data_IF_927625262689
#
_entry.id   IF_927625262689
#
_cell.length_a   1.000
_cell.length_b   1.000
_cell.length_c   1.000
_cell.angle_alpha   90.00
_cell.angle_beta   90.00
_cell.angle_gamma   90.00
#
_symmetry.space_group_name_H-M   'P 1'
#
loop_
_entity.id
_entity.type
_entity.pdbx_description
1 polymer ?
#
# COMPACT_ATOMS: atom_id res chain seq x y z
N UNK A 1 15.12 6.56 20.25
CA UNK A 1 14.62 5.54 19.52
C UNK A 1 14.34 5.93 18.02
N UNK A 2 15.06 5.18 17.46
CA UNK A 2 14.70 5.44 16.11
C UNK A 2 13.17 4.59 15.96
N UNK A 3 12.42 5.73 15.04
CA UNK A 3 11.49 5.20 14.44
C UNK A 3 11.59 4.56 13.19
N UNK A 4 10.43 3.93 12.73
CA UNK A 4 10.17 3.11 11.34
C UNK A 4 10.45 3.90 10.36
N UNK A 5 10.93 4.95 10.11
CA UNK A 5 10.45 6.00 8.94
C UNK A 5 11.73 6.08 8.03
N UNK A 6 12.44 4.89 8.35
CA UNK A 6 13.94 4.71 7.40
C UNK A 6 13.76 3.02 7.05
N UNK A 7 12.55 2.56 6.84
CA UNK A 7 12.41 0.72 6.78
C UNK A 7 11.60 1.31 5.75
N UNK A 8 11.94 -0.01 4.82
CA UNK A 8 10.93 -0.04 3.17
C UNK A 8 9.66 -0.46 3.72
N UNK A 9 8.60 0.48 3.41
CA UNK A 9 6.88 -0.32 3.70
C UNK A 9 6.49 -0.35 1.78
N UNK A 10 5.84 -1.18 1.83
CA UNK A 10 4.34 -1.08 0.90
C UNK A 10 3.53 -1.69 1.15
N UNK A 11 2.29 -0.58 1.82
CA UNK A 11 1.05 -0.81 2.11
C UNK A 11 0.23 -1.11 1.24
N UNK A 12 -0.92 -1.64 1.80
CA UNK A 12 -1.78 -1.94 0.64
C UNK A 12 -3.55 -1.91 1.24
N UNK A 13 -4.79 -1.33 1.32
CA UNK A 13 -5.98 -1.76 1.42
C UNK A 13 -6.72 -1.07 0.74
N UNK A 14 -8.10 -2.26 0.42
CA UNK A 14 -9.54 -1.55 0.12
C UNK A 14 -9.92 -0.42 1.12
N UNK A 15 -10.50 1.02 0.35
CA UNK A 15 -11.01 1.87 0.43
C UNK A 15 -12.37 1.61 1.57
N UNK A 16 -12.63 0.32 1.03
CA UNK A 16 -14.12 0.10 1.25
C UNK A 16 -14.08 -1.23 2.40
N UNK A 17 -13.03 -1.38 3.12
CA UNK A 17 -12.86 -2.81 4.01
C UNK A 17 -13.59 -2.21 5.27
N UNK A 18 -14.80 -2.97 4.86
CA UNK A 18 -15.68 -3.04 6.24
C UNK A 18 -14.59 -3.67 7.98
N UNK A 19 -13.87 -3.75 7.72
CA UNK A 19 -13.37 -4.74 8.89
C UNK A 19 -12.25 -3.74 9.64
N UNK A 20 -11.50 -3.78 8.88
CA UNK A 20 -10.65 -2.91 9.05
C UNK A 20 -10.70 -1.27 8.43
N UNK A 21 -10.68 -0.31 9.04
CA UNK A 21 -11.32 1.01 8.52
C UNK A 21 -10.01 1.69 7.64
N UNK A 22 -10.14 2.03 6.42
CA UNK A 22 -8.66 2.60 5.67
C UNK A 22 -8.64 4.33 6.42
N UNK A 23 -9.49 4.80 6.60
CA UNK A 23 -9.05 5.96 7.14
C UNK A 23 -9.00 6.24 8.86
N UNK A 24 -9.97 6.61 9.41
CA UNK A 24 -10.18 6.57 11.06
C UNK A 24 -11.83 5.20 11.18
N UNK A 25 -11.53 4.57 11.93
CA UNK A 25 -12.62 3.62 12.99
C UNK A 25 -12.63 2.42 13.78
N UNK A 26 -13.99 2.42 14.16
CA UNK A 26 -14.02 1.39 14.87
C UNK A 26 -12.92 1.14 16.32
N UNK A 27 -13.54 1.39 17.53
CA UNK A 27 -12.54 0.76 18.87
C UNK A 27 -11.38 2.13 19.24
N UNK A 28 -11.52 2.98 18.08
CA UNK A 28 -10.11 4.10 18.57
C UNK A 28 -9.21 4.44 17.87
N UNK A 29 -9.12 3.03 16.70
CA UNK A 29 -7.48 2.71 15.98
C UNK A 29 -7.46 3.78 14.97
N UNK A 30 -6.34 3.88 14.60
CA UNK A 30 -6.09 4.30 13.06
C UNK A 30 -5.95 3.65 11.91
N UNK A 31 -6.88 3.66 10.45
CA UNK A 31 -6.91 2.72 9.67
C UNK A 31 -5.44 3.13 8.85
N UNK A 32 -5.33 2.45 8.26
CA UNK A 32 -3.79 2.64 7.45
C UNK A 32 -3.35 3.84 6.21
N UNK A 33 -4.18 4.63 6.13
CA UNK A 33 -4.29 5.87 5.35
C UNK A 33 -4.03 7.07 6.26
N UNK A 34 -4.35 6.58 7.83
CA UNK A 34 -3.58 7.70 9.07
C UNK A 34 -2.59 7.60 9.28
N UNK A 35 -1.96 5.99 9.08
CA UNK A 35 -0.74 5.74 9.59
C UNK A 35 0.37 5.99 8.72
N UNK A 36 -0.17 6.43 7.62
CA UNK A 36 1.00 6.53 6.84
C UNK A 36 0.73 8.07 6.52
N UNK A 37 0.13 8.58 7.60
CA UNK A 37 -0.03 10.27 7.18
C UNK A 37 1.36 10.74 8.52
N UNK A 38 1.41 9.41 9.23
CA UNK A 38 1.45 9.64 10.57
C UNK A 38 2.95 9.18 10.41
N UNK A 39 3.41 8.35 9.46
CA UNK A 39 4.94 8.28 8.66
C UNK A 39 5.04 9.21 8.06
N UNK A 40 4.48 10.12 7.14
CA UNK A 40 5.06 11.40 6.24
C UNK A 40 4.88 12.45 7.34
N UNK A 41 4.11 12.19 8.39
CA UNK A 41 4.34 13.88 9.53
C UNK A 41 5.76 13.48 10.26
N UNK A 42 6.34 12.25 10.43
CA UNK A 42 7.43 11.91 11.04
C UNK A 42 8.75 11.99 9.96
N UNK A 43 8.42 12.39 8.74
CA UNK A 43 9.79 13.04 7.82
C UNK A 43 9.92 11.42 6.86
N UNK A 44 9.06 10.06 6.76
CA UNK A 44 9.32 9.68 5.46
C UNK A 44 8.64 10.22 4.15
N UNK A 45 9.07 9.54 3.39
CA UNK A 45 8.31 10.47 1.91
C UNK A 45 7.46 9.26 1.76
N UNK A 46 6.48 9.20 1.13
CA UNK A 46 5.08 8.02 0.78
C UNK A 46 4.97 8.15 -0.53
N UNK A 47 5.01 7.17 -1.28
CA UNK A 47 4.23 7.18 -3.02
C UNK A 47 3.54 6.50 -2.62
N UNK A 48 1.91 7.41 -3.01
CA UNK A 48 0.96 6.98 -3.29
C UNK A 48 -0.01 6.09 -4.91
N UNK A 49 -0.65 5.17 -4.69
CA UNK A 49 -1.04 5.06 -5.81
C UNK A 49 -2.53 4.49 -5.30
N UNK A 50 -3.67 4.55 -6.32
CA UNK A 50 -5.02 4.18 -6.19
C UNK A 50 -5.24 3.51 -7.71
N UNK A 51 -6.16 2.51 -7.51
CA UNK A 51 -6.50 1.33 -8.77
C UNK A 51 -7.24 0.68 -8.07
N UNK A 52 -8.26 0.11 -9.28
CA UNK A 52 -8.65 -1.00 -9.06
C UNK A 52 -7.96 -2.84 -8.74
N UNK A 53 -8.79 -3.35 -7.78
CA UNK A 53 -8.57 -4.71 -7.35
C UNK A 53 -8.57 -5.83 -7.76
N UNK A 54 -9.35 -5.77 -9.08
CA UNK A 54 -9.77 -6.52 -9.83
C UNK A 54 -9.07 -6.62 -11.13
N UNK A 55 -8.27 -5.59 -11.45
CA UNK A 55 -7.20 -5.64 -12.34
C UNK A 55 -7.36 -7.08 -13.31
N UNK A 56 -7.01 -7.18 -14.47
CA UNK A 56 -5.97 -8.46 -14.77
C UNK A 56 -4.27 -8.11 -14.34
N UNK A 57 -3.70 -9.09 -13.35
CA UNK A 57 -2.42 -9.62 -13.28
C UNK A 57 -1.46 -8.46 -13.69
N UNK A 58 -1.53 -8.94 -15.22
CA UNK A 58 -0.36 -7.75 -16.36
C UNK A 58 -0.64 -6.10 -15.69
N UNK A 59 -2.04 -5.87 -15.83
CA UNK A 59 -2.09 -4.60 -15.41
C UNK A 59 -2.20 -3.77 -14.11
N UNK A 60 -2.41 -4.99 -13.19
CA UNK A 60 -2.28 -4.47 -11.99
C UNK A 60 -0.42 -4.49 -11.31
N UNK A 61 0.23 -5.59 -12.56
CA UNK A 61 2.05 -5.23 -12.12
C UNK A 61 2.49 -4.54 -12.42
N UNK A 62 1.61 -3.64 -13.81
CA UNK A 62 2.03 -2.66 -14.93
C UNK A 62 1.81 -1.09 -13.87
N UNK A 63 0.95 -1.02 -13.30
CA UNK A 63 0.61 0.01 -11.90
C UNK A 63 1.63 -0.21 -11.05
N UNK A 64 1.84 -0.95 -10.34
CA UNK A 64 2.64 -1.55 -9.38
C UNK A 64 4.03 -1.19 -9.74
N UNK A 65 4.45 -1.50 -10.77
CA UNK A 65 5.76 -0.89 -11.75
C UNK A 65 5.83 0.49 -11.67
N UNK A 66 4.96 1.51 -12.32
CA UNK A 66 4.62 2.31 -12.17
C UNK A 66 4.99 3.14 -11.06
N UNK A 67 4.38 2.61 -9.72
CA UNK A 67 4.59 3.29 -8.22
C UNK A 67 5.71 3.01 -8.11
N UNK A 68 6.51 2.04 -7.37
CA UNK A 68 7.44 1.63 -7.95
C UNK A 68 8.91 2.67 -8.38
N UNK A 69 8.62 2.67 -9.60
CA UNK A 69 9.39 3.81 -10.68
C UNK A 69 9.37 5.12 -10.28
N UNK A 70 8.03 5.76 -9.51
CA UNK A 70 7.65 7.04 -9.16
C UNK A 70 8.44 7.05 -7.51
N UNK A 71 8.18 5.85 -7.07
CA UNK A 71 9.21 6.14 -5.95
C UNK A 71 10.49 6.30 -5.45
N UNK A 72 11.26 5.13 -6.72
CA UNK A 72 12.31 5.27 -6.95
C UNK A 72 13.12 6.93 -7.44
N UNK A 73 12.28 7.41 -8.11
CA UNK A 73 12.64 9.00 -8.31
C UNK A 73 12.42 10.01 -7.55
N UNK A 74 11.53 9.91 -6.91
CA UNK A 74 11.31 10.64 -5.49
C UNK A 74 11.80 10.49 -4.42
N UNK A 75 13.27 9.73 -4.01
CA UNK A 75 13.72 8.97 -2.98
C UNK A 75 13.01 8.87 -2.04
N UNK A 76 11.68 7.70 -1.81
CA UNK A 76 10.72 7.61 -1.53
C UNK A 76 10.94 5.85 -1.19
N UNK A 77 11.22 5.44 -0.11
CA UNK A 77 11.32 3.77 0.20
C UNK A 77 9.54 3.24 0.84
N UNK A 78 9.02 4.77 1.36
CA UNK A 78 7.60 4.21 1.33
C UNK A 78 6.78 4.20 0.54
N UNK A 79 5.53 3.11 0.38
CA UNK A 79 4.80 2.83 -0.70
C UNK A 79 3.07 2.88 -0.28
N UNK A 80 2.31 3.19 -1.09
CA UNK A 80 0.75 3.05 -0.52
C UNK A 80 0.11 2.88 -1.50
N UNK A 81 -0.24 1.79 -1.97
CA UNK A 81 -1.91 1.34 -2.52
C UNK A 81 -2.94 1.51 -1.54
N UNK A 82 -3.89 1.59 -2.72
CA UNK A 82 -5.31 2.07 -2.23
C UNK A 82 -6.22 1.73 -3.14
N UNK A 83 -6.94 0.26 -2.98
CA UNK A 83 -7.95 0.07 -3.69
C UNK A 83 -9.28 0.33 -3.74
N UNK A 84 -10.06 0.86 -5.16
CA UNK A 84 -10.84 1.57 -5.40
C UNK A 84 -12.26 0.87 -5.11
N UNK A 85 -13.21 1.61 -4.47
CA UNK A 85 -14.28 0.88 -3.98
C UNK A 85 -15.20 -0.18 -4.54
N UNK A 86 -15.70 -1.06 -4.21
CA UNK A 86 -16.42 -2.48 -5.11
C UNK A 86 -15.52 -3.08 -5.68
N UNK A 87 -13.85 -2.86 -5.70
CA UNK A 87 -13.44 -3.86 -6.76
C UNK A 87 -12.42 -4.67 -6.07
N UNK A 88 -12.34 -5.16 -5.13
CA UNK A 88 -12.09 -6.46 -4.28
C UNK A 88 -12.62 -7.41 -4.27
N UNK A 89 -12.29 -8.84 -5.05
CA UNK A 89 -13.21 -9.54 -5.39
C UNK A 89 -13.20 -10.19 -3.81
N UNK A 90 -14.82 -10.92 -4.03
CA UNK A 90 -15.20 -11.85 -2.51
C UNK A 90 -15.38 -10.79 -1.53
N UNK A 91 -14.41 -10.12 -1.13
CA UNK A 91 -14.78 -9.06 0.08
C UNK A 91 -13.76 -7.73 0.36
N UNK A 92 -14.34 -6.68 0.46
CA UNK A 92 -13.32 -4.87 0.79
C UNK A 92 -12.37 -5.97 1.69
N UNK A 93 -12.20 -6.36 2.27
CA UNK A 93 -11.32 -6.63 3.47
C UNK A 93 -10.12 -7.61 2.67
N UNK A 94 -9.99 -8.40 1.99
CA UNK A 94 -9.43 -9.42 0.95
C UNK A 94 -8.41 -8.32 0.33
N UNK A 95 -7.98 -7.69 0.52
CA UNK A 95 -7.00 -6.85 -0.39
C UNK A 95 -5.79 -7.46 -1.09
N UNK A 96 -4.99 -8.45 0.74
CA UNK A 96 -4.44 -9.43 0.10
C UNK A 96 -3.89 -10.09 -0.92
N UNK A 97 -5.36 -10.46 -1.30
CA UNK A 97 -5.38 -11.25 -2.66
C UNK A 97 -4.58 -11.30 -3.83
N UNK A 98 -4.52 -9.70 -4.44
CA UNK A 98 -3.80 -9.29 -5.36
C UNK A 98 -2.48 -9.00 -4.56
N UNK A 99 -2.25 -8.51 -3.61
CA UNK A 99 -0.75 -8.15 -3.26
C UNK A 99 0.43 -9.18 -3.14
N UNK A 100 -0.45 -10.37 -3.00
CA UNK A 100 0.67 -11.81 -3.00
C UNK A 100 0.63 -12.42 -4.14
N UNK A 101 -0.32 -12.32 -5.20
CA UNK A 101 0.00 -12.92 -6.21
C UNK A 101 0.81 -11.68 -7.27
N UNK A 102 1.19 -10.94 -7.09
CA UNK A 102 2.25 -9.77 -7.36
C UNK A 102 3.09 -9.93 -7.45
N UNK A 103 4.00 -10.35 -8.54
CA UNK A 103 5.62 -10.58 -8.56
C UNK A 103 6.73 -9.40 -8.07
N UNK A 104 6.22 -7.96 -8.74
CA UNK A 104 6.67 -7.00 -8.79
C UNK A 104 6.50 -6.82 -7.24
N UNK A 105 5.97 -6.93 -6.22
CA UNK A 105 6.00 -6.92 -4.60
C UNK A 105 6.99 -7.70 -4.00
N UNK A 106 6.79 -8.84 -4.51
CA UNK A 106 7.11 -9.80 -4.16
C UNK A 106 9.09 -9.62 -4.46
N UNK A 107 9.11 -9.57 -5.64
CA UNK A 107 10.74 -8.67 -6.06
C UNK A 107 11.14 -7.84 -5.02
N UNK A 108 10.29 -6.89 -5.03
CA UNK A 108 10.57 -5.65 -4.08
C UNK A 108 10.64 -6.02 -3.06
N UNK A 109 10.41 -6.78 -2.15
CA UNK A 109 10.29 -7.06 -1.12
C UNK A 109 11.42 -8.08 -0.62
N UNK A 110 11.91 -9.19 -1.89
CA UNK A 110 13.49 -9.65 -1.36
C UNK A 110 14.46 -8.71 -1.69
N UNK A 111 14.49 -7.84 -2.71
CA UNK A 111 15.32 -6.89 -2.83
C UNK A 111 15.99 -5.56 -1.49
N UNK A 112 15.72 -5.94 -0.28
CA UNK A 112 15.09 -5.40 0.81
C UNK A 112 15.82 -5.55 1.96
N UNK A 113 17.38 -5.14 2.14
CA UNK A 113 18.53 -5.42 3.41
C UNK A 113 18.86 -4.27 4.13
N UNK A 114 19.93 -4.40 4.71
CA UNK A 114 19.84 -4.60 6.61
C UNK A 114 21.51 -3.50 5.59
#
# INVERSE_FOLDING_TARGET
MGGITHIPIWADHSIDDPVVPYREGRFGKPGTWTLMNALESAGARITRGEWANDLPKAEFEARSRALLNRARRAGSHVLFTSYTPGTTPVSPHFAWAQTYENDVVIDWLFDQSR
#
